data_IF_239375626650
#
_entry.id   IF_239375626650
#
_cell.length_a   1.000
_cell.length_b   1.000
_cell.length_c   1.000
_cell.angle_alpha   90.00
_cell.angle_beta   90.00
_cell.angle_gamma   90.00
#
_symmetry.space_group_name_H-M   'P 1'
#
loop_
_entity.id
_entity.type
_entity.pdbx_description
1 polymer ?
#
# COMPACT_ATOMS: atom_id res chain seq x y z
N UNK A 1 -0.40 -5.30 8.19
CA UNK A 1 -0.55 -5.89 7.33
C UNK A 1 1.19 -6.16 6.63
N UNK A 2 1.14 -7.80 6.33
CA UNK A 2 2.69 -8.14 6.05
C UNK A 2 2.47 -8.63 4.34
N UNK A 3 3.63 -8.59 3.80
CA UNK A 3 3.91 -9.09 2.40
C UNK A 3 4.97 -9.72 2.32
N UNK A 4 5.01 -11.22 2.13
CA UNK A 4 6.55 -11.51 1.75
C UNK A 4 7.39 -10.71 1.09
N UNK A 5 8.78 -11.05 0.70
CA UNK A 5 9.30 -10.78 -0.30
C UNK A 5 9.12 -11.43 -1.66
N UNK A 6 8.84 -10.04 -3.08
CA UNK A 6 7.78 -10.70 -4.29
C UNK A 6 6.90 -11.27 -3.91
N UNK A 7 6.06 -10.84 -3.20
CA UNK A 7 4.45 -10.89 -2.68
C UNK A 7 3.75 -9.32 -2.96
N UNK A 8 2.33 -9.32 -3.70
CA UNK A 8 1.72 -8.43 -3.96
C UNK A 8 0.25 -8.64 -3.34
N UNK A 9 -0.28 -7.67 -2.99
CA UNK A 9 -1.37 -7.26 -2.46
C UNK A 9 -2.38 -7.65 -3.69
N UNK A 10 -3.77 -8.06 -4.05
CA UNK A 10 -4.43 -8.41 -5.15
C UNK A 10 -4.77 -6.84 -5.65
N UNK A 11 -4.92 -6.67 -6.65
CA UNK A 11 -5.44 -5.42 -7.29
C UNK A 11 -6.80 -5.11 -6.74
N UNK A 12 -7.76 -3.97 -6.34
CA UNK A 12 -8.83 -3.68 -5.59
C UNK A 12 -8.82 -2.11 -5.93
N UNK A 13 -10.47 -2.00 -5.96
CA UNK A 13 -10.70 -0.74 -5.75
C UNK A 13 -11.92 -0.67 -4.10
N UNK A 14 -12.06 0.98 -3.36
CA UNK A 14 -12.67 0.80 -2.50
C UNK A 14 -13.40 2.00 -2.55
N UNK A 15 -14.40 2.09 -2.11
CA UNK A 15 -15.42 3.59 -1.77
C UNK A 15 -14.92 4.75 -0.90
N UNK A 16 -13.99 4.08 -0.27
CA UNK A 16 -13.31 5.14 0.64
C UNK A 16 -12.25 5.25 0.59
N UNK A 17 -11.57 6.46 1.30
CA UNK A 17 -9.86 6.48 0.93
C UNK A 17 -9.25 5.38 2.10
N UNK A 18 -7.64 5.45 1.61
CA UNK A 18 -7.15 4.93 2.58
C UNK A 18 -5.56 5.93 2.99
N UNK A 19 -5.54 5.58 3.93
CA UNK A 19 -3.55 5.85 3.87
C UNK A 19 -3.14 5.09 4.88
N UNK A 20 -1.62 4.63 4.38
CA UNK A 20 -0.80 3.93 4.55
C UNK A 20 0.24 4.46 5.21
N UNK A 21 0.69 3.72 6.08
CA UNK A 21 2.15 3.72 6.76
C UNK A 21 3.04 2.80 6.62
N UNK A 22 4.36 2.93 5.95
CA UNK A 22 4.71 1.69 5.77
C UNK A 22 5.94 2.06 6.99
N UNK A 23 5.63 0.78 7.72
CA UNK A 23 6.68 0.61 8.93
C UNK A 23 7.95 -0.12 8.74
N UNK A 24 8.23 -1.42 7.61
CA UNK A 24 9.37 -1.39 7.29
C UNK A 24 9.26 -2.41 5.99
N UNK A 25 10.67 -2.71 5.55
CA UNK A 25 10.45 -3.33 4.27
C UNK A 25 10.69 -2.06 2.88
N UNK A 26 10.76 -2.60 1.84
CA UNK A 26 10.51 -1.30 0.48
C UNK A 26 10.03 -2.29 -0.26
N UNK A 27 9.03 -1.43 -1.13
CA UNK A 27 8.45 -2.16 -1.94
C UNK A 27 8.00 -0.53 -2.87
N UNK A 28 6.37 -1.60 -3.87
CA UNK A 28 6.25 -0.05 -4.75
C UNK A 28 4.59 -0.17 -4.08
N UNK A 29 3.83 0.90 -4.77
CA UNK A 29 2.48 1.07 -4.59
C UNK A 29 2.18 1.42 -5.87
N UNK A 30 1.06 0.80 -6.44
CA UNK A 30 0.76 0.80 -7.53
C UNK A 30 -0.86 1.60 -7.73
N UNK A 31 -1.25 3.10 -8.11
CA UNK A 31 -2.64 3.70 -7.91
C UNK A 31 -2.52 4.43 -9.06
N UNK A 32 -3.81 4.87 -9.57
CA UNK A 32 -3.83 5.60 -10.57
C UNK A 32 -3.05 5.53 -11.72
N UNK A 33 -2.83 4.57 -12.44
CA UNK A 33 -1.86 3.90 -13.22
C UNK A 33 -0.59 4.45 -13.33
N UNK A 34 0.07 5.07 -11.93
CA UNK A 34 1.25 4.89 -11.34
C UNK A 34 2.02 3.78 -10.63
N UNK A 35 2.84 4.21 -10.93
CA UNK A 35 4.40 3.05 -9.74
C UNK A 35 5.09 4.29 -8.84
N UNK A 36 4.78 4.38 -7.77
CA UNK A 36 6.17 4.85 -7.21
C UNK A 36 6.93 3.81 -5.71
N UNK A 37 7.52 4.25 -5.20
CA UNK A 37 8.48 3.52 -4.42
C UNK A 37 8.32 3.89 -3.10
N UNK A 38 8.21 3.22 -1.97
CA UNK A 38 7.96 3.46 -0.99
C UNK A 38 9.07 2.29 -0.26
N UNK A 39 9.28 3.29 1.54
CA UNK A 39 10.14 2.75 2.06
C UNK A 39 9.48 3.29 3.29
N UNK A 40 10.56 2.89 4.33
CA UNK A 40 9.68 2.88 5.83
C UNK A 40 9.89 4.21 6.14
N UNK A 41 9.11 5.07 6.86
CA UNK A 41 8.39 6.21 7.35
C UNK A 41 7.62 6.97 5.68
N UNK A 42 7.16 6.07 4.92
CA UNK A 42 6.46 6.84 3.70
C UNK A 42 5.12 6.51 4.04
N UNK A 43 4.58 7.80 3.72
CA UNK A 43 2.64 7.76 3.99
C UNK A 43 2.12 7.69 2.72
N UNK A 44 1.24 7.06 2.25
CA UNK A 44 0.71 6.82 1.34
C UNK A 44 -0.87 7.28 0.96
N UNK A 45 -1.53 8.16 0.45
CA UNK A 45 -2.97 8.40 0.87
C UNK A 45 -3.27 7.72 -0.88
N UNK A 46 -4.55 6.65 -0.32
CA UNK A 46 -4.84 6.18 -2.09
C UNK A 46 -6.59 6.83 -1.84
N UNK A 47 -6.96 7.48 -2.68
CA UNK A 47 -8.20 7.91 -2.86
C UNK A 47 -9.48 6.76 -3.37
N UNK A 48 -10.30 7.43 -3.11
CA UNK A 48 -11.81 6.59 -2.87
C UNK A 48 -11.86 5.80 -4.36
N UNK A 49 -12.07 4.79 -5.14
CA UNK A 49 -12.63 4.74 -6.25
C UNK A 49 -11.30 4.24 -6.61
N UNK A 50 -10.05 4.46 -6.57
CA UNK A 50 -8.82 4.33 -7.29
C UNK A 50 -8.38 2.64 -7.10
N UNK A 51 -7.98 2.46 -8.48
CA UNK A 51 -7.53 0.82 -8.29
C UNK A 51 -6.42 0.70 -7.75
N UNK A 52 -5.61 -0.20 -6.84
CA UNK A 52 -4.45 0.02 -6.43
C UNK A 52 -3.87 -1.40 -5.97
N UNK A 53 -2.78 -1.71 -5.67
CA UNK A 53 -1.94 -2.47 -5.14
C UNK A 53 -0.90 -1.89 -4.71
N UNK A 54 -0.41 -3.05 -3.73
CA UNK A 54 1.43 -3.11 -3.12
C UNK A 54 2.12 -4.33 -3.38
N UNK A 55 3.01 -4.16 -4.11
CA UNK A 55 4.54 -5.09 -4.29
C UNK A 55 5.55 -4.96 -2.91
N UNK A 56 6.26 -6.10 -2.84
CA UNK A 56 7.11 -5.95 -2.05
C UNK A 56 8.23 -5.91 -2.66
N UNK A 57 9.10 -5.16 -3.15
CA UNK A 57 10.64 -5.41 -3.94
C UNK A 57 11.78 -5.70 -3.23
N UNK A 58 11.67 -5.35 -1.98
CA UNK A 58 12.59 -5.85 -1.33
C UNK A 58 13.25 -6.71 -1.03
N UNK A 59 14.11 -7.63 -0.23
CA UNK A 59 14.20 -9.15 0.50
C UNK A 59 13.93 -9.20 2.00
N UNK A 60 13.42 -8.20 2.26
CA UNK A 60 12.81 -8.43 3.98
C UNK A 60 11.15 -8.26 3.95
N UNK A 61 10.71 -8.74 4.77
CA UNK A 61 9.30 -8.85 5.03
C UNK A 61 8.77 -7.74 4.92
N UNK A 62 7.25 -6.82 4.08
CA UNK A 62 7.10 -5.66 4.30
C UNK A 62 5.89 -5.32 4.95
N UNK A 63 6.09 -4.55 6.48
CA UNK A 63 5.03 -4.26 7.31
C UNK A 63 4.65 -3.24 7.11
N UNK A 64 3.39 -2.33 6.87
CA UNK A 64 2.45 -1.24 7.10
C UNK A 64 1.24 -1.58 7.37
N UNK A 65 0.84 -0.16 7.68
CA UNK A 65 -0.65 0.09 8.85
C UNK A 65 -1.24 0.92 7.46
N UNK A 66 -2.59 0.26 7.45
CA UNK A 66 -3.71 0.59 6.92
C UNK A 66 -4.91 1.31 7.66
N UNK A 67 -4.67 2.17 7.06
CA UNK A 67 -5.66 3.88 7.90
C UNK A 67 -7.60 3.94 7.55
N UNK A 68 -8.54 3.69 7.74
CA UNK A 68 -9.03 4.03 6.51
C UNK A 68 -10.35 4.64 7.64
N UNK A 69 -11.10 5.77 7.25
CA UNK A 69 -12.19 6.57 7.77
C UNK A 69 -13.17 6.16 8.53
N UNK A 70 -13.48 6.23 9.51
CA UNK A 70 -14.68 5.73 10.87
C UNK A 70 -15.60 5.76 9.89
N UNK A 71 -16.63 5.24 9.35
CA UNK A 71 -18.03 5.20 8.72
C UNK A 71 -18.92 4.68 9.38
N UNK A 72 -19.85 5.43 9.59
CA UNK A 72 -21.20 5.07 10.22
C UNK A 72 -22.17 4.78 9.92
#
# INVERSE_FOLDING_TARGET
>A
FEIEPDGYTPRHTHDWEHEVFVLSGEGIVFCEGEEQKISPGYVVFIPPGDEHYFKNTGKEKMIFLCLIPYKK
#
